data_IF_001544609015
#
_entry.id   IF_001544609015
#
_cell.length_a   1.000
_cell.length_b   1.000
_cell.length_c   1.000
_cell.angle_alpha   90.00
_cell.angle_beta   90.00
_cell.angle_gamma   90.00
#
_symmetry.space_group_name_H-M   'P 1'
#
loop_
_entity.id
_entity.type
_entity.pdbx_description
1 polymer ?
#
# COMPACT_ATOMS: atom_id res chain seq x y z
N UNK A 1 4.63 16.18 -10.93
CA UNK A 1 4.83 15.97 -9.94
C UNK A 1 4.36 15.70 -8.56
N UNK A 2 3.73 17.18 -8.30
CA UNK A 2 2.54 17.31 -7.21
C UNK A 2 1.35 16.40 -7.37
N UNK A 3 0.86 16.35 -8.74
CA UNK A 3 -0.48 15.48 -9.09
C UNK A 3 -0.09 13.97 -8.80
N UNK A 4 0.84 13.33 -9.19
CA UNK A 4 1.32 12.15 -8.72
C UNK A 4 1.24 11.39 -7.59
N UNK A 5 1.95 12.81 -6.75
CA UNK A 5 2.13 12.41 -5.17
C UNK A 5 0.14 12.24 -4.54
N UNK A 6 -0.34 13.28 -5.32
CA UNK A 6 -2.53 13.09 -4.87
C UNK A 6 -2.86 11.77 -5.60
N UNK A 7 -2.34 12.00 -6.24
CA UNK A 7 -3.02 10.59 -6.76
C UNK A 7 -2.74 9.21 -6.11
N UNK A 8 -1.28 9.55 -5.25
CA UNK A 8 -0.86 7.94 -4.56
C UNK A 8 -1.66 8.25 -3.24
N UNK A 9 -1.45 9.06 -2.56
CA UNK A 9 -2.02 9.76 -1.67
C UNK A 9 -3.76 9.49 -1.60
N UNK A 10 -4.73 9.77 -2.73
CA UNK A 10 -5.64 9.47 -2.59
C UNK A 10 -6.09 7.92 -2.92
N UNK A 11 -5.11 7.30 -3.90
CA UNK A 11 -5.34 6.31 -3.92
C UNK A 11 -4.90 4.95 -2.80
N UNK A 12 -4.33 5.39 -2.21
CA UNK A 12 -3.56 4.80 -0.95
C UNK A 12 -4.81 5.52 0.32
N UNK A 13 -6.02 5.98 0.32
CA UNK A 13 -7.22 6.91 1.32
C UNK A 13 -8.29 5.21 0.83
N UNK A 14 -8.29 5.21 -0.67
CA UNK A 14 -9.46 4.29 -1.18
C UNK A 14 -8.75 2.65 -0.82
N UNK A 15 -7.88 2.35 -0.22
CA UNK A 15 -7.01 0.73 -0.16
C UNK A 15 -7.98 0.39 1.39
N UNK A 16 -7.91 -0.89 1.46
CA UNK A 16 -7.95 -1.67 2.65
C UNK A 16 -6.45 -1.22 3.47
N UNK A 17 -7.40 -1.22 5.06
CA UNK A 17 -6.62 -0.24 6.14
C UNK A 17 -5.44 -0.78 5.96
N UNK A 18 -5.46 -2.61 6.37
CA UNK A 18 -3.95 -3.54 6.74
C UNK A 18 -3.26 -3.08 5.52
N UNK A 19 -3.56 -3.17 4.11
CA UNK A 19 -2.28 -2.84 3.07
C UNK A 19 -2.11 -1.41 3.21
N UNK A 20 -2.71 -0.23 3.12
CA UNK A 20 -2.28 1.17 3.03
C UNK A 20 -1.23 1.10 4.11
N UNK A 21 -1.33 0.43 5.63
CA UNK A 21 -0.74 0.44 6.40
C UNK A 21 0.66 -0.21 6.46
N UNK A 22 0.28 -1.74 5.77
CA UNK A 22 1.70 -1.95 5.27
C UNK A 22 2.73 -1.83 4.28
N UNK A 23 2.32 -0.79 3.67
CA UNK A 23 2.94 0.18 2.85
C UNK A 23 3.53 1.03 3.30
N UNK A 24 2.49 1.94 4.13
CA UNK A 24 3.23 2.96 5.14
C UNK A 24 4.36 2.39 6.14
N UNK A 25 4.43 1.61 6.63
CA UNK A 25 5.37 1.29 7.54
C UNK A 25 6.54 0.37 6.74
N UNK A 26 6.77 0.18 5.74
CA UNK A 26 7.80 -0.37 4.94
C UNK A 26 8.47 0.60 4.76
N UNK A 27 7.31 1.40 4.47
CA UNK A 27 8.45 2.91 3.30
C UNK A 27 8.71 3.59 4.89
N UNK A 28 8.35 3.90 6.02
CA UNK A 28 8.66 4.60 7.09
C UNK A 28 10.21 3.97 7.51
N UNK A 29 10.61 2.52 6.75
CA UNK A 29 11.69 1.60 7.06
C UNK A 29 11.61 0.58 8.72
N UNK A 30 10.21 0.71 8.83
CA UNK A 30 10.10 -0.24 10.14
C UNK A 30 10.47 -1.42 9.50
N UNK A 31 11.14 -2.34 10.34
CA UNK A 31 11.61 -3.97 10.39
C UNK A 31 10.30 -4.62 9.95
N UNK A 32 10.42 -5.68 9.32
CA UNK A 32 9.55 -6.71 9.08
C UNK A 32 9.13 -7.14 10.16
N UNK A 33 9.46 -7.85 11.22
CA UNK A 33 9.16 -8.35 12.33
C UNK A 33 8.20 -7.24 12.94
N UNK A 34 8.24 -6.40 13.18
CA UNK A 34 7.44 -5.19 13.61
C UNK A 34 6.13 -4.81 12.66
N UNK A 35 6.27 -4.69 11.95
CA UNK A 35 5.05 -4.80 10.44
C UNK A 35 4.02 -6.40 10.77
N UNK A 36 4.74 -7.23 11.14
CA UNK A 36 4.02 -8.91 11.01
C UNK A 36 2.99 -8.85 12.05
N UNK A 37 4.00 -8.15 13.70
CA UNK A 37 3.24 -8.26 14.71
C UNK A 37 1.87 -7.07 14.73
N UNK A 38 2.41 -6.32 14.10
CA UNK A 38 1.21 -4.89 13.91
C UNK A 38 0.15 -5.51 13.19
N UNK A 39 0.26 -5.79 11.76
CA UNK A 39 -1.15 -6.77 10.96
C UNK A 39 -1.52 -7.81 10.98
N UNK A 40 -0.60 -8.49 12.85
CA UNK A 40 -1.46 -9.73 13.22
C UNK A 40 -1.36 -10.92 12.20
N UNK A 41 0.26 -10.70 11.13
CA UNK A 41 0.52 -11.85 10.06
C UNK A 41 1.82 -12.39 10.15
N UNK A 42 1.67 -13.40 9.27
CA UNK A 42 3.12 -14.52 9.36
C UNK A 42 4.11 -13.65 8.81
N UNK A 43 5.49 -13.34 9.18
CA UNK A 43 6.41 -12.72 8.11
C UNK A 43 6.80 -13.12 7.06
N UNK A 44 6.51 -14.45 7.01
CA UNK A 44 6.42 -15.26 5.30
C UNK A 44 5.43 -14.55 4.62
N UNK A 45 3.61 -13.75 4.89
CA UNK A 45 3.02 -13.35 4.39
C UNK A 45 3.12 -12.00 4.31
N UNK A 46 4.05 -10.97 4.53
CA UNK A 46 4.54 -9.53 4.39
C UNK A 46 4.78 -9.50 2.91
N UNK A 47 5.71 -10.58 1.94
CA UNK A 47 5.70 -9.99 0.51
C UNK A 47 4.48 -10.86 -0.33
N UNK A 48 4.16 -11.79 0.23
CA UNK A 48 2.19 -11.47 -0.51
C UNK A 48 1.62 -10.27 -0.12
N UNK A 49 1.46 -9.51 1.08
CA UNK A 49 0.74 -8.53 1.38
C UNK A 49 1.12 -6.99 0.48
N UNK A 50 2.23 -7.20 0.10
CA UNK A 50 2.88 -5.94 -0.15
C UNK A 50 2.82 -6.55 -1.93
N UNK A 51 2.66 -7.36 -2.46
CA UNK A 51 2.77 -7.48 -4.04
C UNK A 51 0.72 -7.19 -4.29
N UNK A 52 0.08 -8.04 -3.68
CA UNK A 52 -1.05 -7.62 -3.23
C UNK A 52 -1.66 -6.01 -3.13
N UNK A 53 -0.94 -5.43 -1.66
CA UNK A 53 -1.01 -4.08 -1.82
C UNK A 53 -0.66 -3.12 -2.85
N UNK A 54 0.29 -3.25 -3.87
CA UNK A 54 1.36 -2.88 -4.88
C UNK A 54 0.28 -3.01 -5.85
N UNK A 55 -0.54 -3.87 -6.10
CA UNK A 55 -1.28 -4.50 -7.07
C UNK A 55 -2.36 -3.70 -7.05
N UNK A 56 -3.46 -3.44 -5.99
CA UNK A 56 -4.56 -3.12 -5.90
C UNK A 56 -4.21 -0.96 -5.83
N UNK A 57 -2.98 -0.77 -5.81
CA UNK A 57 -2.73 0.56 -5.63
C UNK A 57 -2.81 1.00 -7.02
N UNK A 58 -1.83 0.04 -7.98
CA UNK A 58 -1.94 0.45 -9.31
C UNK A 58 -3.11 0.45 -9.85
N UNK A 59 -4.58 -0.88 -9.57
CA UNK A 59 -6.00 -0.46 -10.23
C UNK A 59 -6.25 0.94 -9.34
N UNK A 60 -6.27 1.00 -8.25
CA UNK A 60 -7.08 2.25 -8.09
C UNK A 60 -6.42 3.66 -8.61
N UNK A 61 -5.49 3.58 -9.00
CA UNK A 61 -4.84 4.56 -9.89
C UNK A 61 -5.17 5.28 -10.94
N UNK A 62 -5.09 3.49 -11.75
CA UNK A 62 -6.14 3.40 -12.97
C UNK A 62 -7.21 4.03 -13.56
N UNK A 63 -7.93 3.91 -12.00
CA UNK A 63 -9.34 4.15 -12.10
C UNK A 63 -9.71 5.63 -11.67
N UNK A 64 -8.78 6.19 -10.74
CA UNK A 64 -8.63 7.61 -10.77
C UNK A 64 -8.29 8.71 -12.16
N UNK A 65 -7.43 7.92 -12.68
CA UNK A 65 -6.60 8.56 -14.30
C UNK A 65 -8.02 8.14 -15.01
N UNK A 66 -8.37 9.66 -15.56
CA UNK A 66 -9.34 9.95 -16.86
C UNK A 66 -8.96 9.54 -18.04
N UNK A 67 -9.43 8.70 -18.24
CA UNK A 67 -9.18 7.69 -19.86
C UNK A 67 -8.82 8.99 -20.49
N UNK A 68 -8.28 10.28 -21.14
CA UNK A 68 -8.11 10.57 -22.48
C UNK A 68 -8.12 9.88 -23.60
#
# INVERSE_FOLDING_TARGET
>A
MADELDARERAMRRLPLSYSLALRLRDAGVAPEVISEYLAVEQAALDGIYRMAEAKLKSLRTVDQPTL
#
